data_IF_312251198947
#
_entry.id   IF_312251198947
#
_cell.length_a   1.000
_cell.length_b   1.000
_cell.length_c   1.000
_cell.angle_alpha   90.00
_cell.angle_beta   90.00
_cell.angle_gamma   90.00
#
_symmetry.space_group_name_H-M   'P 1'
#
loop_
_entity.id
_entity.type
_entity.pdbx_description
1 polymer ?
#
# COMPACT_ATOMS: atom_id res chain seq x y z
N UNK A 1 11.14 15.16 12.08
CA UNK A 1 10.58 14.19 10.86
C UNK A 1 9.60 13.71 10.73
N UNK A 2 9.06 12.97 12.26
CA UNK A 2 7.53 12.82 12.16
C UNK A 2 6.42 13.24 11.45
N UNK A 3 6.10 14.56 11.52
CA UNK A 3 5.39 15.20 11.50
C UNK A 3 5.79 15.12 9.55
N UNK A 4 6.60 15.55 8.99
CA UNK A 4 6.76 15.05 7.82
C UNK A 4 6.41 13.52 7.08
N UNK A 5 7.00 13.01 7.98
CA UNK A 5 6.15 11.11 7.44
C UNK A 5 4.76 11.02 7.51
N UNK A 6 4.15 11.62 8.88
CA UNK A 6 2.77 11.75 8.90
C UNK A 6 1.62 12.38 7.70
N UNK A 7 2.10 13.09 7.36
CA UNK A 7 1.52 13.81 6.42
C UNK A 7 1.69 13.30 4.90
N UNK A 8 3.18 12.85 4.44
CA UNK A 8 3.23 11.80 3.22
C UNK A 8 2.36 10.73 3.77
N UNK A 9 2.47 10.01 4.90
CA UNK A 9 1.44 8.51 4.61
C UNK A 9 0.08 9.07 4.56
N UNK A 10 -0.31 10.03 5.03
CA UNK A 10 -1.63 10.40 4.99
C UNK A 10 -2.03 10.68 3.79
N UNK A 11 -1.20 11.38 3.01
CA UNK A 11 -1.72 11.77 1.31
C UNK A 11 -1.60 10.48 1.05
N UNK A 12 -0.99 9.25 0.84
CA UNK A 12 -0.57 8.25 0.31
C UNK A 12 -1.60 7.53 0.47
N UNK A 13 -2.19 7.20 1.83
CA UNK A 13 -3.28 6.33 2.12
C UNK A 13 -4.45 6.59 1.69
N UNK A 14 -4.57 8.10 1.80
CA UNK A 14 -5.87 8.25 1.41
C UNK A 14 -6.18 8.02 -0.28
N UNK A 15 -4.95 8.25 -0.61
CA UNK A 15 -5.07 7.85 -2.16
C UNK A 15 -5.27 6.51 -2.32
N UNK A 16 -4.25 5.69 -1.73
CA UNK A 16 -4.81 4.07 -2.08
C UNK A 16 -6.09 3.63 -1.42
N UNK A 17 -6.37 4.39 -0.19
CA UNK A 17 -7.70 4.04 -0.17
C UNK A 17 -8.83 3.83 -0.99
N UNK A 18 -9.15 5.41 -1.35
CA UNK A 18 -10.13 5.71 -2.51
C UNK A 18 -9.98 4.44 -3.81
N UNK A 19 -8.53 4.09 -4.28
CA UNK A 19 -8.34 3.04 -4.47
C UNK A 19 -8.95 1.78 -4.51
N UNK A 20 -8.80 1.33 -3.17
CA UNK A 20 -9.47 0.28 -2.50
C UNK A 20 -10.97 0.24 -2.72
N UNK A 21 -11.14 0.91 -2.37
CA UNK A 21 -12.79 1.35 -2.53
C UNK A 21 -12.95 1.29 -4.23
N UNK A 22 -12.47 2.01 -5.49
CA UNK A 22 -12.84 1.76 -6.22
C UNK A 22 -12.69 -0.20 -7.01
N UNK A 23 -11.73 -0.40 -6.71
CA UNK A 23 -11.23 -1.82 -6.95
C UNK A 23 -12.26 -2.63 -6.26
N UNK A 24 -13.03 -2.51 -5.28
CA UNK A 24 -13.99 -3.32 -4.65
C UNK A 24 -15.26 -2.87 -5.57
N UNK A 25 -15.49 -1.84 -5.81
CA UNK A 25 -16.77 -1.33 -6.60
C UNK A 25 -16.99 -2.12 -7.81
N UNK A 26 -15.58 -2.05 -8.65
CA UNK A 26 -15.55 -2.82 -9.95
C UNK A 26 -15.23 -4.58 -9.77
N UNK A 27 -15.05 -4.67 -8.48
CA UNK A 27 -14.64 -6.51 -8.23
C UNK A 27 -16.63 -6.68 -8.30
N UNK A 28 -17.05 -6.16 -7.23
CA UNK A 28 -18.71 -5.98 -6.94
C UNK A 28 -19.20 -6.43 -8.54
N UNK A 29 -19.04 -5.28 -9.04
CA UNK A 29 -19.88 -5.08 -10.04
C UNK A 29 -19.73 -6.16 -11.56
N UNK A 30 -18.44 -6.62 -11.66
CA UNK A 30 -17.89 -8.06 -12.83
C UNK A 30 -18.56 -8.66 -11.97
N UNK A 31 -18.37 -8.98 -10.84
CA UNK A 31 -19.00 -10.48 -10.08
C UNK A 31 -20.74 -11.01 -10.08
N UNK A 32 -21.37 -9.89 -9.63
CA UNK A 32 -22.66 -9.47 -9.50
C UNK A 32 -23.65 -8.71 -10.49
N UNK A 33 -23.23 -8.06 -11.23
CA UNK A 33 -23.97 -7.80 -12.39
C UNK A 33 -23.24 -8.17 -13.70
N UNK A 34 -21.98 -8.74 -13.83
CA UNK A 34 -21.89 -9.35 -15.41
C UNK A 34 -21.79 -10.43 -15.30
N UNK A 35 -21.91 -11.34 -13.79
CA UNK A 35 -21.68 -12.95 -13.74
C UNK A 35 -20.92 -13.59 -13.72
N UNK A 36 -19.51 -12.96 -13.84
CA UNK A 36 -18.63 -13.21 -14.26
C UNK A 36 -17.83 -14.66 -13.07
N UNK A 37 -18.46 -15.38 -12.08
CA UNK A 37 -17.98 -15.69 -11.13
C UNK A 37 -16.76 -16.63 -11.22
N UNK A 38 -17.15 -16.91 -12.49
CA UNK A 38 -15.93 -18.57 -13.00
C UNK A 38 -14.67 -17.79 -13.34
N UNK A 39 -14.33 -16.38 -13.15
CA UNK A 39 -12.90 -15.70 -13.67
C UNK A 39 -12.80 -15.19 -12.30
N UNK A 40 -13.19 -15.57 -11.13
CA UNK A 40 -13.49 -14.52 -10.31
C UNK A 40 -12.03 -14.60 -9.06
N UNK A 41 -10.52 -15.27 -9.51
CA UNK A 41 -9.61 -15.39 -9.16
C UNK A 41 -8.72 -14.37 -10.18
N UNK A 42 -9.33 -14.35 -11.45
CA UNK A 42 -8.44 -13.86 -12.42
C UNK A 42 -8.88 -12.61 -12.34
N UNK A 43 -9.64 -11.90 -11.70
CA UNK A 43 -10.33 -10.69 -11.45
C UNK A 43 -9.63 -10.21 -10.57
N UNK A 44 -9.44 -11.30 -9.31
CA UNK A 44 -8.88 -10.48 -8.15
C UNK A 44 -7.62 -10.14 -8.46
N UNK A 45 -6.77 -11.16 -8.65
CA UNK A 45 -5.28 -11.27 -9.69
C UNK A 45 -5.36 -9.41 -10.82
N UNK A 46 -6.07 -9.53 -10.96
CA UNK A 46 -6.01 -8.44 -12.40
C UNK A 46 -6.28 -6.84 -11.36
N UNK A 47 -6.55 -6.48 -10.34
CA UNK A 47 -7.07 -5.91 -9.91
C UNK A 47 -6.14 -5.88 -8.54
N UNK A 48 -5.87 -6.60 -7.91
CA UNK A 48 -4.86 -6.72 -7.28
C UNK A 48 -3.00 -6.24 -7.98
N UNK A 49 -2.82 -6.44 -9.41
CA UNK A 49 -2.17 -6.00 -9.92
C UNK A 49 -2.11 -4.08 -10.55
N UNK A 50 -3.13 -4.21 -10.87
CA UNK A 50 -3.62 -2.89 -10.77
C UNK A 50 -3.54 -2.05 -9.46
N UNK A 51 -4.00 -2.26 -8.46
CA UNK A 51 -3.58 -1.71 -6.98
C UNK A 51 -2.12 -1.53 -6.71
N UNK A 52 -0.95 -2.79 -6.85
CA UNK A 52 0.33 -2.60 -6.99
C UNK A 52 1.03 -1.26 -7.79
N UNK A 53 0.44 -1.03 -8.93
CA UNK A 53 0.75 -0.40 -9.88
C UNK A 53 0.37 1.05 -9.65
N UNK A 54 -0.42 0.91 -8.72
CA UNK A 54 -0.75 2.88 -8.30
C UNK A 54 -0.28 2.79 -7.00
N UNK A 55 0.01 2.25 -6.51
CA UNK A 55 0.73 2.17 -5.13
C UNK A 55 2.20 2.69 -5.27
N UNK A 56 2.84 2.23 -6.32
CA UNK A 56 3.98 2.32 -7.09
C UNK A 56 3.97 3.91 -7.30
N UNK A 57 3.30 4.53 -7.92
CA UNK A 57 3.19 5.47 -8.29
C UNK A 57 2.87 6.46 -7.43
N UNK A 58 1.89 6.20 -6.54
CA UNK A 58 1.22 7.30 -5.07
C UNK A 58 2.66 6.86 -4.45
N UNK A 59 3.40 6.49 -3.94
CA UNK A 59 4.66 6.68 -3.20
C UNK A 59 5.50 7.45 -3.93
N UNK A 60 5.57 7.24 -5.15
CA UNK A 60 6.72 8.35 -6.44
C UNK A 60 6.13 9.59 -6.23
N UNK A 61 5.00 9.71 -6.81
CA UNK A 61 4.61 10.65 -6.96
C UNK A 61 4.68 11.91 -5.55
N UNK A 62 4.34 11.20 -4.77
CA UNK A 62 3.81 12.39 -2.96
C UNK A 62 5.26 12.35 -2.83
N UNK A 63 6.04 11.60 -3.08
CA UNK A 63 7.63 11.77 -2.09
C UNK A 63 8.19 12.65 -2.95
N UNK A 64 8.08 13.18 -4.53
CA UNK A 64 8.41 14.12 -5.08
C UNK A 64 7.59 15.52 -4.61
N UNK A 65 6.40 15.04 -4.80
CA UNK A 65 5.42 16.41 -4.24
C UNK A 65 5.89 17.13 -2.76
N UNK A 66 6.42 15.99 -1.88
CA UNK A 66 7.09 16.39 -0.84
C UNK A 66 8.23 17.42 -0.48
N UNK A 67 9.22 16.84 -1.63
CA UNK A 67 10.07 17.84 -1.94
C UNK A 67 11.34 16.51 -1.34
N UNK A 68 11.03 15.34 -1.11
CA UNK A 68 11.98 14.39 -0.23
C UNK A 68 13.16 13.57 -1.61
N UNK A 69 12.43 13.69 -2.43
CA UNK A 69 13.42 13.11 -3.80
C UNK A 69 13.47 13.95 -4.83
N UNK A 70 13.95 13.39 -5.96
CA UNK A 70 14.04 14.50 -7.35
C UNK A 70 14.48 12.99 -8.07
N UNK A 71 13.49 12.60 -8.87
CA UNK A 71 14.10 11.80 -10.10
C UNK A 71 14.23 12.17 -11.24
N UNK A 72 15.52 11.78 -11.52
CA UNK A 72 15.90 12.03 -13.09
C UNK A 72 14.96 11.50 -14.22
N UNK A 73 14.78 9.85 -14.09
CA UNK A 73 14.14 8.72 -14.11
C UNK A 73 12.70 8.25 -13.30
N UNK A 74 11.69 9.41 -13.96
CA UNK A 74 10.36 9.02 -13.01
C UNK A 74 9.94 7.27 -12.86
N UNK A 75 10.09 6.66 -13.45
CA UNK A 75 9.70 5.12 -13.62
C UNK A 75 10.70 4.18 -12.82
N UNK A 76 12.20 4.36 -12.99
CA UNK A 76 12.98 3.66 -12.06
C UNK A 76 12.69 4.04 -11.04
N UNK A 77 13.10 5.39 -10.80
CA UNK A 77 12.65 5.80 -9.10
C UNK A 77 11.57 5.49 -8.59
N UNK A 78 10.32 5.68 -9.01
CA UNK A 78 9.47 5.49 -8.00
C UNK A 78 9.76 3.71 -7.68
N UNK A 79 10.10 2.84 -8.91
CA UNK A 79 9.87 1.36 -8.48
C UNK A 79 11.34 1.05 -7.15
N UNK A 80 11.61 1.72 -7.77
CA UNK A 80 13.28 2.29 -6.20
C UNK A 80 12.88 1.96 -5.14
N UNK A 81 12.12 3.63 -5.07
CA UNK A 81 11.68 3.63 -4.34
C UNK A 81 10.69 2.90 -3.06
N UNK A 82 9.67 2.20 -4.50
CA UNK A 82 8.14 2.12 -3.76
C UNK A 82 8.83 0.01 -2.56
N UNK A 83 10.07 -0.39 -3.79
CA UNK A 83 11.03 -1.40 -2.82
C UNK A 83 11.87 -1.19 -1.92
N UNK A 84 12.12 -0.34 -1.54
CA UNK A 84 12.51 0.04 -0.54
C UNK A 84 11.64 0.27 0.54
N UNK A 85 10.96 1.14 0.62
CA UNK A 85 9.46 0.83 1.20
C UNK A 85 8.77 0.09 2.16
N UNK A 86 8.30 -0.76 0.64
CA UNK A 86 8.32 -2.54 0.79
C UNK A 86 8.85 -3.14 2.06
N UNK A 87 9.87 -3.14 1.65
CA UNK A 87 10.75 -4.01 2.06
C UNK A 87 10.96 -3.46 3.96
N UNK A 88 10.38 -2.54 4.03
CA UNK A 88 10.26 -1.52 5.65
C UNK A 88 9.23 -2.29 6.42
N UNK A 89 7.89 -2.34 5.28
CA UNK A 89 6.73 -2.53 5.70
C UNK A 89 6.75 -3.87 5.92
N UNK A 90 7.39 -4.51 5.12
CA UNK A 90 6.93 -6.61 5.05
C UNK A 90 7.95 -6.60 6.44
N UNK A 91 8.58 -6.26 7.30
CA UNK A 91 9.16 -6.16 8.58
C UNK A 91 8.33 -6.15 9.51
N UNK A 92 7.05 -5.28 9.65
CA UNK A 92 6.43 -5.29 10.48
C UNK A 92 4.53 -5.93 10.21
N UNK A 93 4.36 -5.64 8.68
CA UNK A 93 3.05 -6.29 8.51
C UNK A 93 3.25 -7.85 8.54
N UNK A 94 3.99 -8.39 8.22
CA UNK A 94 4.13 -9.90 8.68
C UNK A 94 3.91 -10.58 9.55
N UNK A 95 4.41 -10.01 10.67
CA UNK A 95 4.46 -10.52 12.01
C UNK A 95 3.15 -9.99 12.60
N UNK A 96 2.98 -8.84 12.13
CA UNK A 96 1.29 -8.63 12.81
C UNK A 96 0.23 -9.23 12.44
N UNK A 97 0.08 -9.95 10.55
CA UNK A 97 -0.80 -10.40 10.26
C UNK A 97 -0.97 -11.63 10.89
N UNK A 98 0.67 -12.50 10.58
CA UNK A 98 0.36 -13.86 11.20
C UNK A 98 -0.08 -13.85 12.42
N UNK A 99 0.31 -12.82 13.39
CA UNK A 99 -0.41 -12.70 14.74
C UNK A 99 -1.92 -12.52 15.00
N UNK A 100 -2.82 -11.84 13.96
CA UNK A 100 -4.03 -11.83 13.64
C UNK A 100 -4.98 -12.84 13.20
N UNK A 101 -3.72 -13.49 12.15
CA UNK A 101 -4.33 -14.60 11.55
C UNK A 101 -4.25 -16.12 12.28
N UNK A 102 -3.27 -16.15 13.50
CA UNK A 102 -3.57 -17.07 14.42
C UNK A 102 -4.17 -17.29 15.91
N UNK A 103 -4.89 -15.55 15.85
CA UNK A 103 -5.83 -15.23 16.97
C UNK A 103 -7.61 -15.56 16.28
N UNK A 104 -7.57 -14.75 15.22
CA UNK A 104 -8.82 -14.54 14.48
C UNK A 104 -9.60 -16.09 13.13
N UNK A 105 -8.60 -17.16 13.19
CA UNK A 105 -8.17 -18.01 12.32
C UNK A 105 -8.66 -17.76 11.14
N UNK A 106 -8.75 -16.57 10.36
CA UNK A 106 -9.23 -16.31 8.95
C UNK A 106 -10.68 -15.55 9.06
N UNK A 107 -11.04 -15.56 9.63
CA UNK A 107 -12.25 -15.14 9.84
C UNK A 107 -12.63 -13.26 9.34
N UNK A 108 -14.05 -13.43 8.71
CA UNK A 108 -13.82 -12.10 7.96
C UNK A 108 -13.31 -10.69 8.67
N UNK A 109 -13.23 -10.59 10.06
CA UNK A 109 -12.87 -9.47 10.99
C UNK A 109 -11.57 -9.52 11.21
N UNK A 110 -10.89 -10.66 10.89
CA UNK A 110 -9.26 -11.10 10.25
C UNK A 110 -8.84 -10.07 9.37
N UNK A 111 -9.52 -10.34 8.40
CA UNK A 111 -9.71 -10.04 6.98
C UNK A 111 -9.37 -7.96 6.30
N UNK A 112 -10.62 -7.78 7.86
CA UNK A 112 -10.86 -6.20 7.80
C UNK A 112 -9.42 -5.60 8.57
N UNK A 113 -9.20 -6.87 9.58
CA UNK A 113 -8.11 -6.07 10.27
C UNK A 113 -6.87 -5.80 9.52
N UNK A 114 -6.49 -6.74 8.78
CA UNK A 114 -4.92 -6.73 8.41
C UNK A 114 -4.95 -5.83 7.05
N UNK A 115 -6.32 -5.17 6.52
CA UNK A 115 -6.12 -4.07 5.79
C UNK A 115 -6.22 -2.88 6.47
N UNK A 116 -6.53 -2.69 7.61
CA UNK A 116 -6.29 -1.52 8.82
C UNK A 116 -4.70 -2.03 8.84
N UNK A 117 -4.23 -2.79 9.72
CA UNK A 117 -2.70 -2.85 9.57
C UNK A 117 -1.93 -2.53 8.06
N UNK A 118 -2.00 -2.94 7.62
CA UNK A 118 -1.59 -2.43 6.22
C UNK A 118 -1.80 -1.74 5.88
N UNK A 119 -2.60 -0.69 5.89
CA UNK A 119 -2.74 0.91 6.03
C UNK A 119 -1.74 1.53 7.22
N UNK A 120 -1.77 1.18 8.29
CA UNK A 120 -0.90 1.62 9.15
C UNK A 120 0.48 1.41 9.22
N UNK A 121 0.93 0.53 8.79
CA UNK A 121 2.08 0.12 8.72
C UNK A 121 2.90 0.60 7.35
N UNK A 122 1.94 1.65 6.80
CA UNK A 122 3.07 2.65 5.66
C UNK A 122 3.57 3.89 6.82
N UNK A 123 3.11 4.03 7.93
CA UNK A 123 3.49 5.04 8.49
C UNK A 123 5.42 4.70 9.29
N UNK A 124 5.38 3.43 10.07
CA UNK A 124 6.43 3.53 10.43
C UNK A 124 7.51 2.93 9.36
N UNK A 125 7.00 2.55 8.23
CA UNK A 125 7.88 2.32 6.98
C UNK A 125 8.70 3.39 6.15
N UNK A 126 7.51 4.75 6.11
CA UNK A 126 7.69 6.00 5.88
C UNK A 126 8.64 6.25 6.98
N UNK A 127 8.39 6.69 7.97
CA UNK A 127 8.68 6.95 8.59
C UNK A 127 10.82 6.75 9.19
N UNK A 128 10.77 5.34 8.96
CA UNK A 128 12.50 4.59 9.07
C UNK A 128 13.13 5.32 7.93
N UNK A 129 12.46 4.89 6.85
CA UNK A 129 12.81 5.74 5.87
C UNK A 129 13.69 7.07 5.45
N UNK A 130 12.56 8.20 6.19
CA UNK A 130 13.13 9.61 6.06
C UNK A 130 14.17 9.44 7.07
N UNK A 131 14.40 8.39 8.24
CA UNK A 131 15.59 8.84 9.27
C UNK A 131 16.33 7.86 8.83
N UNK A 132 16.73 6.79 7.80
CA UNK A 132 18.04 7.00 7.07
C UNK A 132 18.26 7.39 6.30
N UNK A 133 17.48 8.81 5.65
CA UNK A 133 17.84 9.49 4.61
C UNK A 133 18.74 10.62 4.80
N UNK A 134 17.93 11.24 6.25
CA UNK A 134 19.04 12.40 7.13
C UNK A 134 19.87 11.93 8.06
N UNK A 135 20.20 10.46 8.05
CA UNK A 135 21.52 10.08 8.22
C UNK A 135 22.76 9.89 7.76
N UNK A 136 22.36 10.21 6.45
CA UNK A 136 23.44 9.72 5.28
C UNK A 136 23.43 11.14 4.78
N UNK A 137 22.92 12.32 4.56
CA UNK A 137 23.20 13.58 3.91
C UNK A 137 23.69 14.72 5.19
#
# INVERSE_FOLDING_TARGET
>A
MFKKAFYLWLDIAIFMYIIIVVDFMLFEDLLIYWGLFFYMKEIFIGLFTVTILFSIFAIGYFFEKHGIVTFQNRFTGYLKLYFAILWRALVFVVPAVGFIAYIYHGSIGSRIATIFIEILDGLPAIYWYLKKISKNS
#
